data_IF_831403504973
#
_entry.id   IF_831403504973
#
_cell.length_a   1.000
_cell.length_b   1.000
_cell.length_c   1.000
_cell.angle_alpha   90.00
_cell.angle_beta   90.00
_cell.angle_gamma   90.00
#
_symmetry.space_group_name_H-M   'P 1'
#
loop_
_entity.id
_entity.type
_entity.pdbx_description
1 polymer ?
#
# COMPACT_ATOMS: atom_id res chain seq x y z
N UNK A 1 5.40 23.56 4.22
CA UNK A 1 6.01 23.12 2.45
C UNK A 1 4.21 22.19 2.46
N UNK A 2 3.40 22.17 1.36
CA UNK A 2 2.70 21.05 1.02
C UNK A 2 3.09 19.90 1.24
N UNK A 3 3.05 18.40 1.51
CA UNK A 3 4.17 17.19 1.28
C UNK A 3 2.78 16.78 0.03
N UNK A 4 2.72 16.96 -0.92
CA UNK A 4 1.92 16.23 -2.46
C UNK A 4 2.29 14.89 -2.86
N UNK A 5 3.60 14.71 -2.03
CA UNK A 5 3.79 12.66 -2.27
C UNK A 5 3.94 12.15 -0.72
N UNK A 6 3.92 11.10 -0.19
CA UNK A 6 4.24 10.30 0.59
C UNK A 6 4.77 8.77 0.68
N UNK A 7 5.73 8.37 0.73
CA UNK A 7 6.38 6.37 0.54
C UNK A 7 6.09 6.28 1.60
N UNK A 8 5.44 4.68 1.86
CA UNK A 8 5.58 4.08 2.47
C UNK A 8 6.48 3.30 3.15
N UNK A 9 6.98 2.76 4.19
CA UNK A 9 8.38 2.38 4.22
C UNK A 9 8.23 0.48 3.71
N UNK A 10 9.14 0.29 2.68
CA UNK A 10 9.01 -1.20 2.56
C UNK A 10 9.82 -1.80 3.14
N UNK A 11 10.08 -1.51 4.38
CA UNK A 11 10.90 -2.73 5.44
C UNK A 11 9.35 -3.13 6.29
N UNK A 12 7.96 -2.26 6.40
CA UNK A 12 6.71 -2.77 6.95
C UNK A 12 6.38 -3.51 6.06
N UNK A 13 6.66 -4.14 4.64
CA UNK A 13 5.73 -4.40 3.92
C UNK A 13 6.35 -6.02 3.76
N UNK A 14 7.34 -6.25 4.30
CA UNK A 14 7.79 -7.94 4.22
C UNK A 14 6.97 -8.66 4.77
N UNK A 15 5.87 -8.73 5.82
CA UNK A 15 4.94 -9.28 6.32
C UNK A 15 3.50 -9.95 5.48
N UNK A 16 4.08 -10.06 4.46
CA UNK A 16 3.33 -11.23 3.22
C UNK A 16 3.52 -12.82 3.72
N UNK A 17 2.35 -13.24 3.49
CA UNK A 17 2.67 -14.68 3.71
C UNK A 17 2.57 -15.69 2.52
N UNK A 18 2.68 -16.90 2.18
CA UNK A 18 2.96 -17.61 1.16
C UNK A 18 2.22 -17.25 0.49
N UNK A 19 1.20 -17.44 0.55
CA UNK A 19 -0.37 -17.17 0.09
C UNK A 19 -1.17 -15.87 -0.40
N UNK A 20 0.06 -14.52 0.32
CA UNK A 20 -0.16 -13.78 -0.60
C UNK A 20 -1.33 -12.58 0.56
N UNK A 21 -1.76 -13.06 1.83
CA UNK A 21 -2.04 -12.59 3.25
C UNK A 21 -1.40 -11.57 4.07
N UNK A 22 -1.06 -10.38 3.96
CA UNK A 22 -0.88 -9.45 4.38
C UNK A 22 -1.05 -9.13 6.14
N UNK A 23 -0.02 -9.42 6.82
CA UNK A 23 -0.02 -9.38 8.02
C UNK A 23 -0.71 -8.42 9.10
N UNK A 24 -1.47 -8.54 9.83
CA UNK A 24 -2.91 -7.52 9.95
C UNK A 24 -1.53 -6.08 11.15
N UNK A 25 -1.03 -6.57 11.60
CA UNK A 25 -0.47 -5.49 11.79
C UNK A 25 0.16 -4.26 10.87
N UNK A 26 0.52 -4.84 9.64
CA UNK A 26 1.01 -4.27 8.51
C UNK A 26 -0.29 -3.20 8.08
N UNK A 27 -1.28 -4.28 8.26
CA UNK A 27 -2.68 -3.69 7.79
C UNK A 27 -3.02 -2.08 8.67
N UNK A 28 -2.96 -2.70 9.89
CA UNK A 28 -3.24 -1.49 10.68
C UNK A 28 -2.54 -0.07 10.54
N UNK A 29 -1.10 -0.52 10.55
CA UNK A 29 -0.07 0.64 9.72
C UNK A 29 -0.42 1.46 8.50
N UNK A 30 -0.56 0.60 7.77
CA UNK A 30 -0.74 1.04 6.44
C UNK A 30 -2.69 1.85 7.27
N UNK A 31 -3.34 1.65 7.35
CA UNK A 31 -4.53 2.33 7.43
C UNK A 31 -4.38 3.89 8.55
N UNK A 32 -3.67 3.68 9.48
CA UNK A 32 -3.61 4.96 10.15
C UNK A 32 -2.52 5.73 9.61
N UNK A 33 -1.65 5.23 8.45
CA UNK A 33 -0.76 6.22 7.77
C UNK A 33 -1.73 6.89 6.43
N UNK A 34 -2.92 5.77 5.93
CA UNK A 34 -3.75 6.44 5.18
C UNK A 34 -4.47 7.75 5.78
N UNK A 35 -4.80 7.58 6.93
CA UNK A 35 -5.96 8.95 7.54
C UNK A 35 -4.75 9.59 8.00
N UNK A 36 -3.54 9.77 8.08
CA UNK A 36 -2.72 11.30 7.65
C UNK A 36 -2.87 11.64 6.18
N UNK A 37 -3.74 11.24 5.25
CA UNK A 37 -3.72 12.02 4.07
C UNK A 37 -4.86 13.21 4.40
N UNK A 38 -4.53 14.33 3.90
CA UNK A 38 -5.15 15.20 4.65
C UNK A 38 -5.62 16.12 3.18
N UNK A 39 -4.98 15.87 2.00
CA UNK A 39 -5.84 16.49 0.73
C UNK A 39 -5.89 15.49 -0.12
N UNK A 40 -6.79 16.45 -1.46
CA UNK A 40 -6.96 15.38 -2.44
C UNK A 40 -6.10 15.41 -3.55
N UNK A 41 -5.07 16.28 -2.97
CA UNK A 41 -4.21 16.04 -4.39
C UNK A 41 -2.89 14.97 -4.22
N UNK A 42 -2.69 14.60 -2.70
CA UNK A 42 -1.53 13.97 -2.41
C UNK A 42 -1.48 12.58 -3.11
N UNK A 43 -0.87 12.34 -3.13
CA UNK A 43 0.02 10.60 -3.77
C UNK A 43 0.58 9.57 -2.47
N UNK A 44 -0.01 8.57 -2.65
CA UNK A 44 0.95 7.52 -1.69
C UNK A 44 1.08 6.44 -2.53
N UNK A 45 2.79 6.43 -2.27
CA UNK A 45 3.02 5.10 -3.01
C UNK A 45 3.56 4.22 -1.67
N UNK A 46 2.57 2.88 -2.57
CA UNK A 46 2.93 1.89 -1.26
C UNK A 46 3.83 0.74 -1.98
N UNK A 47 4.67 0.44 -1.91
CA UNK A 47 5.83 -0.71 -2.34
C UNK A 47 4.91 -1.47 -2.11
N UNK A 48 5.27 -2.72 -2.36
CA UNK A 48 4.66 -4.27 -2.35
C UNK A 48 6.46 -5.32 -2.53
N UNK A 49 6.43 -6.24 -1.77
CA UNK A 49 7.63 -7.38 -1.92
C UNK A 49 6.71 -8.75 -1.95
N UNK A 50 6.63 -9.59 -2.34
CA UNK A 50 6.10 -10.65 -2.53
C UNK A 50 7.17 -11.61 -3.28
N UNK A 51 7.73 -12.34 -2.23
CA UNK A 51 8.95 -13.62 -2.66
C UNK A 51 9.62 -12.86 -3.40
N UNK A 52 10.05 -11.79 -3.51
CA UNK A 52 11.01 -11.21 -4.12
C UNK A 52 10.67 -10.43 -5.56
N UNK A 53 9.61 -10.60 -5.81
CA UNK A 53 9.12 -9.49 -6.58
C UNK A 53 8.35 -8.63 -6.00
N UNK A 54 8.60 -7.11 -7.06
CA UNK A 54 8.28 -5.55 -6.36
C UNK A 54 7.14 -5.43 -7.25
N UNK A 55 5.85 -4.72 -6.87
CA UNK A 55 4.96 -4.39 -7.36
C UNK A 55 4.58 -2.73 -6.92
N UNK A 56 3.66 -2.23 -6.86
CA UNK A 56 3.46 -0.84 -6.49
C UNK A 56 2.33 -0.26 -6.47
N UNK A 57 1.44 0.05 -5.74
CA UNK A 57 0.61 0.47 -5.08
C UNK A 57 0.30 1.96 -5.30
N UNK A 58 -0.25 3.24 -6.07
CA UNK A 58 -0.21 4.09 -6.22
C UNK A 58 -1.47 4.89 -5.74
N UNK A 59 -2.03 5.33 -4.30
CA UNK A 59 -3.26 5.73 -4.05
C UNK A 59 -3.10 7.19 -4.14
N UNK A 60 -4.36 7.62 -4.75
CA UNK A 60 -4.50 9.28 -4.56
C UNK A 60 -6.36 9.34 -4.84
N UNK A 61 -6.84 10.61 -4.59
CA UNK A 61 -8.05 10.70 -4.60
C UNK A 61 -9.09 10.28 -5.11
N UNK A 62 -10.11 8.79 -4.41
CA UNK A 62 -10.66 8.42 -5.29
C UNK A 62 -10.60 7.61 -6.12
N UNK A 63 -9.12 7.01 -6.56
CA UNK A 63 -8.32 6.31 -7.62
C UNK A 63 -6.86 5.42 -6.51
N UNK A 64 -7.23 4.46 -7.05
CA UNK A 64 -5.48 3.37 -6.93
C UNK A 64 -5.22 2.46 -7.88
N UNK A 65 -3.85 2.97 -8.20
CA UNK A 65 -3.32 2.46 -9.60
C UNK A 65 -1.93 1.42 -8.94
N UNK A 66 -2.36 0.14 -9.71
CA UNK A 66 -1.28 -0.75 -9.30
C UNK A 66 -0.62 -0.87 -10.48
N UNK A 67 0.67 -1.07 -10.25
CA UNK A 67 1.69 -1.16 -10.83
C UNK A 67 2.73 -2.85 -10.97
N UNK A 68 2.40 -3.88 -11.67
CA UNK A 68 3.14 -5.11 -11.54
C UNK A 68 3.68 -5.46 -13.18
N UNK A 69 5.09 -5.13 -12.86
CA UNK A 69 5.70 -5.59 -14.28
C UNK A 69 5.93 -6.64 -15.16
N UNK A 70 5.82 -7.53 -13.95
CA UNK A 70 5.54 -8.96 -14.48
C UNK A 70 4.33 -9.63 -14.54
N UNK A 71 2.78 -8.72 -14.57
CA UNK A 71 1.66 -9.58 -14.71
C UNK A 71 1.31 -10.96 -13.92
N UNK A 72 2.49 -11.44 -13.25
CA UNK A 72 2.68 -12.75 -12.93
C UNK A 72 2.07 -13.18 -11.92
N UNK A 73 1.06 -11.97 -10.59
CA UNK A 73 1.06 -11.85 -9.48
C UNK A 73 -0.74 -11.79 -9.40
N UNK A 74 -0.81 -12.29 -8.31
CA UNK A 74 -2.12 -11.95 -7.79
C UNK A 74 -1.78 -10.27 -7.09
N UNK A 75 -2.89 -9.28 -7.26
CA UNK A 75 -2.49 -8.59 -6.54
C UNK A 75 -2.84 -8.67 -5.18
N UNK A 76 -2.06 -8.24 -3.69
CA UNK A 76 -2.04 -8.80 -2.52
C UNK A 76 -3.75 -8.15 -2.11
N UNK A 77 -4.46 -8.95 -1.33
CA UNK A 77 -5.69 -8.91 -0.96
C UNK A 77 -5.26 -8.14 0.50
N UNK A 78 -6.40 -6.53 0.60
CA UNK A 78 -6.18 -6.54 1.57
C UNK A 78 -7.69 -6.07 1.89
N UNK A 79 -8.14 -6.40 2.93
CA UNK A 79 -9.57 -5.58 3.42
C UNK A 79 -8.83 -4.79 4.53
N UNK A 80 -9.03 -3.21 4.43
CA UNK A 80 -9.01 -2.38 5.03
C UNK A 80 -10.53 -1.96 5.86
N UNK A 81 -10.49 -1.73 6.72
CA UNK A 81 -12.12 -1.28 7.36
C UNK A 81 -11.54 0.42 7.84
N UNK A 82 -12.10 1.02 7.21
CA UNK A 82 -12.19 2.25 7.39
C UNK A 82 -12.80 3.26 8.23
N UNK A 83 -13.53 2.49 9.42
CA UNK A 83 -14.58 2.68 10.32
C UNK A 83 -13.82 3.56 11.55
N UNK A 84 -12.05 3.86 11.13
CA UNK A 84 -11.37 4.04 12.85
C UNK A 84 -11.10 5.76 12.24
#
# INVERSE_FOLDING_TARGET
>A
MREYFKFFDPELLNAIDEDGIVDQEVVIKLAEWLNTMNNQSQMLFIPWNYKRHWMLEIVCAGKIIHLDPLFAHKRPKMTIDLTL
#
